data_IF_589422835196
#
_entry.id   IF_589422835196
#
_cell.length_a   1.000
_cell.length_b   1.000
_cell.length_c   1.000
_cell.angle_alpha   90.00
_cell.angle_beta   90.00
_cell.angle_gamma   90.00
#
_symmetry.space_group_name_H-M   'P 1'
#
loop_
_entity.id
_entity.type
_entity.pdbx_description
1 polymer ?
#
# COMPACT_ATOMS: atom_id res chain seq x y z
N UNK A 1 26.16 7.27 -18.28
CA UNK A 1 25.65 8.15 -17.68
C UNK A 1 25.63 9.63 -17.85
N UNK A 2 25.11 10.52 -18.58
CA UNK A 2 25.08 11.49 -19.33
C UNK A 2 24.28 12.45 -18.48
N UNK A 3 25.58 13.02 -17.73
CA UNK A 3 25.02 14.28 -16.90
C UNK A 3 24.41 15.56 -18.30
N UNK A 4 23.17 16.07 -17.97
CA UNK A 4 22.93 17.08 -18.49
C UNK A 4 23.23 18.65 -18.13
N UNK A 5 23.97 19.04 -19.12
CA UNK A 5 24.63 20.50 -19.39
C UNK A 5 24.03 21.53 -20.02
N UNK A 6 23.75 22.54 -19.34
CA UNK A 6 23.22 23.83 -19.79
C UNK A 6 23.78 24.40 -20.84
N UNK A 7 23.27 25.42 -21.25
CA UNK A 7 23.41 26.56 -22.48
C UNK A 7 25.22 26.94 -22.09
N UNK A 8 25.49 27.00 -20.69
CA UNK A 8 26.12 27.74 -20.15
C UNK A 8 27.44 26.57 -19.68
N UNK A 9 27.59 25.39 -20.45
CA UNK A 9 28.47 24.13 -20.15
C UNK A 9 28.48 24.14 -18.46
N UNK A 10 27.63 24.13 -17.71
CA UNK A 10 27.20 24.06 -16.22
C UNK A 10 26.34 22.76 -16.49
N UNK A 11 26.48 21.76 -15.14
CA UNK A 11 25.69 20.51 -15.19
C UNK A 11 25.02 21.10 -14.25
N UNK A 12 23.41 21.00 -14.89
CA UNK A 12 22.30 20.55 -14.13
C UNK A 12 22.18 19.77 -13.10
N UNK A 13 21.44 20.40 -11.63
CA UNK A 13 21.38 19.54 -10.85
C UNK A 13 20.68 17.95 -11.33
N UNK A 14 20.91 16.79 -11.18
CA UNK A 14 20.12 15.64 -11.30
C UNK A 14 18.53 15.89 -10.62
N UNK A 15 17.95 15.70 -11.65
CA UNK A 15 16.05 15.93 -11.13
C UNK A 15 15.80 14.96 -10.06
N UNK A 16 15.73 14.89 -8.99
CA UNK A 16 15.32 14.30 -8.14
C UNK A 16 14.04 14.42 -7.74
N UNK A 17 13.17 13.44 -7.94
CA UNK A 17 11.80 12.81 -7.53
C UNK A 17 11.82 12.90 -5.38
N UNK A 18 11.19 13.92 -4.98
CA UNK A 18 11.14 13.41 -3.28
C UNK A 18 9.62 13.15 -3.16
N UNK A 19 9.44 12.11 -2.73
CA UNK A 19 8.73 11.20 -1.95
C UNK A 19 8.35 11.10 -0.58
N UNK A 20 7.13 10.88 0.07
CA UNK A 20 6.78 10.70 0.72
C UNK A 20 6.07 9.32 1.32
N UNK A 21 6.39 8.09 1.87
CA UNK A 21 5.82 6.99 2.26
C UNK A 21 4.83 6.93 3.18
N UNK A 22 3.63 6.17 2.87
CA UNK A 22 2.77 5.73 4.04
C UNK A 22 2.14 4.64 3.63
N UNK A 23 2.12 3.65 5.11
CA UNK A 23 2.04 2.52 5.41
C UNK A 23 1.04 1.90 6.15
N UNK A 24 -0.02 0.89 6.59
CA UNK A 24 -0.53 0.08 7.10
C UNK A 24 -0.54 -1.09 6.74
N UNK A 25 -0.66 -2.22 7.83
CA UNK A 25 -0.75 -3.74 7.91
C UNK A 25 -2.22 -3.75 8.08
N UNK A 26 -3.13 -4.71 7.06
CA UNK A 26 -4.13 -5.54 6.88
C UNK A 26 -3.93 -6.95 7.29
N UNK A 27 -3.85 -6.97 9.04
CA UNK A 27 -3.92 -8.40 9.50
C UNK A 27 -5.19 -9.09 9.30
N UNK A 28 -4.77 -10.61 8.72
CA UNK A 28 -5.88 -11.28 8.71
C UNK A 28 -6.53 -11.81 10.19
N UNK A 29 -7.41 -12.15 10.50
CA UNK A 29 -7.58 -13.30 11.40
C UNK A 29 -7.02 -14.67 11.59
N UNK A 30 -6.81 -15.59 12.26
CA UNK A 30 -6.03 -15.99 12.84
C UNK A 30 -6.02 -17.76 11.65
N UNK A 31 -7.52 -17.37 11.04
CA UNK A 31 -7.82 -18.49 9.85
C UNK A 31 -7.22 -18.14 9.19
N UNK A 32 -6.23 -16.99 8.59
CA UNK A 32 -6.42 -16.51 6.81
C UNK A 32 -4.70 -16.66 7.13
N UNK A 33 -4.73 -16.91 5.94
CA UNK A 33 -3.37 -17.46 5.68
C UNK A 33 -2.20 -15.94 5.48
N UNK A 34 -3.11 -15.11 4.74
CA UNK A 34 -2.61 -13.79 4.40
C UNK A 34 -2.24 -12.65 4.96
N UNK A 35 -1.32 -11.71 4.71
CA UNK A 35 -1.06 -10.31 5.50
C UNK A 35 -0.57 -9.71 4.64
N UNK A 36 -1.08 -8.61 4.66
CA UNK A 36 -0.93 -7.73 3.78
C UNK A 36 -0.43 -6.08 4.44
N UNK A 37 0.80 -6.12 3.69
CA UNK A 37 1.45 -4.92 3.53
C UNK A 37 1.31 -3.52 2.58
N UNK A 38 0.40 -2.63 2.98
CA UNK A 38 -0.14 -1.35 2.20
C UNK A 38 0.87 -0.21 2.00
N UNK A 39 1.50 -0.04 0.73
CA UNK A 39 2.22 1.08 1.02
C UNK A 39 1.03 2.56 0.06
N UNK A 40 0.93 3.51 0.50
CA UNK A 40 0.65 4.63 -0.80
C UNK A 40 2.09 5.97 -0.59
N UNK A 41 2.49 6.35 -2.03
CA UNK A 41 3.63 7.36 -2.37
C UNK A 41 2.67 8.60 -2.56
N UNK A 42 3.14 9.53 -1.93
CA UNK A 42 2.39 10.60 -2.67
C UNK A 42 4.22 11.33 -2.93
N UNK A 43 4.13 12.25 -4.39
CA UNK A 43 5.42 13.15 -4.47
C UNK A 43 5.34 14.20 -3.16
N UNK A 44 6.30 14.53 -2.60
CA UNK A 44 5.91 15.75 -1.23
C UNK A 44 5.39 16.65 -1.64
N UNK A 45 5.75 17.08 -3.06
CA UNK A 45 5.07 18.20 -3.40
C UNK A 45 3.59 18.24 -3.87
N UNK A 46 2.79 17.10 -3.67
CA UNK A 46 1.64 17.08 -3.93
C UNK A 46 0.98 16.29 -2.35
N UNK A 47 1.68 16.57 -1.37
CA UNK A 47 0.68 16.09 -0.15
C UNK A 47 -0.35 17.25 0.14
N UNK A 48 -0.27 18.58 0.51
CA UNK A 48 -1.18 19.49 0.84
C UNK A 48 -1.95 19.12 -0.27
N UNK A 49 -2.37 19.27 -1.72
CA UNK A 49 -3.05 19.10 -2.73
C UNK A 49 -4.09 17.95 -2.00
N UNK A 50 -3.49 16.49 -2.07
CA UNK A 50 -4.11 15.23 -1.75
C UNK A 50 -4.98 15.79 -0.32
N UNK A 51 -4.76 16.34 0.96
CA UNK A 51 -5.13 16.62 2.06
C UNK A 51 -5.58 17.26 2.05
N UNK A 52 -5.75 18.19 1.17
CA UNK A 52 -6.87 19.12 0.46
C UNK A 52 -8.15 18.51 -0.19
N UNK A 53 -8.11 17.75 -1.12
CA UNK A 53 -9.05 16.78 -1.71
C UNK A 53 -9.77 15.74 -0.28
N UNK A 54 -8.96 15.68 0.39
CA UNK A 54 -8.92 14.46 1.63
C UNK A 54 -10.24 14.96 2.62
N UNK A 55 -10.11 16.19 2.90
CA UNK A 55 -10.47 17.34 3.69
C UNK A 55 -12.18 17.28 2.97
N UNK A 56 -11.99 17.67 1.50
CA UNK A 56 -12.89 18.23 1.26
C UNK A 56 -14.52 17.13 1.12
N UNK A 57 -13.18 15.84 0.75
CA UNK A 57 -14.19 14.83 0.34
C UNK A 57 -15.20 14.82 1.86
N UNK A 58 -14.11 14.60 3.14
CA UNK A 58 -14.59 14.29 5.24
C UNK A 58 -15.76 15.26 5.31
N UNK A 59 -15.91 16.73 4.33
CA UNK A 59 -16.98 17.70 4.73
C UNK A 59 -18.20 17.46 3.58
N UNK A 60 -17.70 17.36 2.15
CA UNK A 60 -18.65 17.01 1.80
C UNK A 60 -19.53 15.51 2.10
N UNK A 61 -18.90 14.52 2.96
CA UNK A 61 -20.00 12.63 3.03
C UNK A 61 -20.29 12.74 4.73
N UNK A 62 -19.70 14.37 5.76
CA UNK A 62 -19.82 14.51 7.17
C UNK A 62 -19.41 13.87 7.93
N UNK A 63 -18.09 12.95 7.64
CA UNK A 63 -17.13 12.19 8.11
C UNK A 63 -16.00 12.71 8.71
N UNK A 64 -15.98 12.98 9.67
CA UNK A 64 -14.76 13.64 10.64
C UNK A 64 -14.21 12.58 11.52
N UNK A 65 -14.43 11.58 11.65
CA UNK A 65 -13.61 10.57 12.16
C UNK A 65 -12.84 9.54 11.69
N UNK A 66 -11.97 8.80 12.73
CA UNK A 66 -11.21 7.46 12.38
C UNK A 66 -11.68 6.64 11.37
N UNK A 67 -11.12 6.07 10.13
CA UNK A 67 -11.55 5.86 9.08
C UNK A 67 -10.64 4.23 9.09
N UNK A 68 -11.75 3.30 9.08
CA UNK A 68 -10.81 1.86 9.19
C UNK A 68 -12.22 0.68 8.04
N UNK A 69 -11.46 0.12 7.76
CA UNK A 69 -11.85 -0.56 6.42
C UNK A 69 -13.19 -1.69 7.54
N UNK A 70 -12.64 -2.54 8.36
CA UNK A 70 -13.21 -3.63 8.70
C UNK A 70 -14.20 -3.18 10.01
N UNK A 71 -14.53 -1.61 9.96
CA UNK A 71 -15.91 -1.11 10.89
C UNK A 71 -16.95 -0.38 10.11
N UNK A 72 -16.71 -0.76 8.65
CA UNK A 72 -17.75 0.20 8.30
C UNK A 72 -18.99 -0.68 8.20
N UNK A 73 -20.13 -0.50 8.72
CA UNK A 73 -21.46 -1.23 9.00
C UNK A 73 -22.11 -1.62 7.84
N UNK A 74 -23.16 -1.92 7.81
CA UNK A 74 -23.46 -3.21 6.47
C UNK A 74 -24.54 -1.91 5.86
N UNK A 75 -24.63 -0.81 6.02
CA UNK A 75 -25.61 0.21 5.74
C UNK A 75 -24.42 1.08 4.38
N UNK A 76 -24.99 1.34 3.19
CA UNK A 76 -24.69 1.83 1.97
C UNK A 76 -24.92 3.20 2.29
N UNK A 77 -25.83 3.99 3.24
CA UNK A 77 -25.83 4.99 3.22
C UNK A 77 -25.34 5.51 4.95
N UNK A 78 -24.45 4.88 5.10
CA UNK A 78 -23.36 5.17 6.37
C UNK A 78 -22.73 5.97 5.63
N UNK A 79 -21.96 7.60 6.53
CA UNK A 79 -21.13 8.96 5.95
C UNK A 79 -19.46 7.93 5.92
N UNK A 80 -19.18 7.06 6.80
CA UNK A 80 -18.41 6.05 6.92
C UNK A 80 -18.63 5.28 5.60
N UNK A 81 -19.27 4.76 4.85
CA UNK A 81 -19.27 3.94 3.32
C UNK A 81 -19.52 5.09 2.39
N UNK A 82 -20.25 6.29 2.58
CA UNK A 82 -20.09 7.26 1.46
C UNK A 82 -18.25 8.30 1.48
N UNK A 83 -18.03 8.15 2.62
CA UNK A 83 -16.25 8.58 2.54
C UNK A 83 -15.60 8.09 1.63
N UNK A 84 -15.15 6.57 1.98
CA UNK A 84 -14.99 5.53 1.26
C UNK A 84 -14.82 5.31 -0.46
N UNK A 85 -15.91 5.81 -0.08
CA UNK A 85 -16.61 5.46 -1.82
C UNK A 85 -15.81 6.42 -2.59
N UNK A 86 -16.30 7.68 -2.28
CA UNK A 86 -15.88 9.30 -2.71
C UNK A 86 -14.16 9.27 -2.73
N UNK A 87 -13.57 8.60 -1.70
CA UNK A 87 -11.93 8.27 -2.03
C UNK A 87 -11.24 7.35 -3.05
N UNK A 88 -12.01 6.52 -3.04
CA UNK A 88 -12.14 5.25 -4.17
C UNK A 88 -11.93 5.99 -5.61
N UNK A 89 -13.57 6.47 -5.90
CA UNK A 89 -13.46 6.93 -7.02
C UNK A 89 -12.53 8.31 -7.39
N UNK A 90 -12.12 9.26 -6.59
CA UNK A 90 -10.99 10.16 -6.73
C UNK A 90 -9.93 9.39 -6.91
N UNK A 91 -9.47 8.52 -6.59
CA UNK A 91 -8.37 7.46 -6.66
C UNK A 91 -8.44 6.79 -8.16
N UNK A 92 -9.19 6.15 -8.95
CA UNK A 92 -9.44 5.93 -10.04
C UNK A 92 -9.85 6.79 -11.36
N UNK A 93 -10.22 8.10 -10.60
CA UNK A 93 -10.17 9.51 -11.43
C UNK A 93 -8.59 9.74 -11.37
N UNK A 94 -7.67 9.47 -10.82
CA UNK A 94 -6.76 10.39 -10.69
C UNK A 94 -5.49 9.73 -11.80
N UNK A 95 -6.07 9.65 -13.13
CA UNK A 95 -4.97 9.32 -14.19
C UNK A 95 -3.84 9.82 -14.32
N UNK A 96 -4.34 11.36 -14.71
CA UNK A 96 -3.15 12.12 -15.20
C UNK A 96 -2.18 12.55 -14.21
N UNK A 97 -3.18 13.14 -13.14
CA UNK A 97 -2.47 14.07 -11.85
C UNK A 97 -1.22 13.63 -10.90
N UNK A 98 -1.24 11.90 -11.37
CA UNK A 98 -0.63 11.30 -10.34
C UNK A 98 -0.15 11.69 -8.90
N UNK A 99 -1.14 12.26 -8.18
CA UNK A 99 -1.46 12.40 -7.19
C UNK A 99 -0.93 11.50 -5.62
N UNK A 100 -1.14 10.25 -6.28
CA UNK A 100 -0.65 9.06 -5.50
C UNK A 100 -0.28 7.86 -6.15
N UNK A 101 0.28 6.90 -5.52
CA UNK A 101 0.56 5.62 -6.58
C UNK A 101 0.85 4.75 -4.88
N UNK A 102 -0.09 3.75 -5.16
CA UNK A 102 -0.15 2.40 -3.79
C UNK A 102 0.41 0.70 -4.66
N UNK A 103 1.02 0.01 -3.44
CA UNK A 103 1.74 -0.91 -4.13
C UNK A 103 0.90 -1.75 -2.43
N UNK A 104 0.06 -2.90 -2.74
CA UNK A 104 0.06 -3.68 -2.05
C UNK A 104 0.82 -5.26 -1.90
N UNK A 105 1.40 -5.52 -1.04
CA UNK A 105 1.96 -7.15 -1.05
C UNK A 105 1.01 -7.29 -0.39
N UNK A 106 0.56 -8.92 -0.47
CA UNK A 106 -0.08 -10.13 0.08
C UNK A 106 0.85 -11.28 0.29
N UNK A 107 0.97 -11.57 1.52
CA UNK A 107 2.25 -12.54 2.13
C UNK A 107 1.11 -13.65 2.63
N UNK A 108 1.41 -15.06 1.95
CA UNK A 108 0.89 -15.91 2.31
C UNK A 108 2.12 -16.49 3.54
N UNK A 109 1.40 -16.25 4.53
CA UNK A 109 2.02 -16.78 5.68
C UNK A 109 2.28 -18.29 5.88
N UNK A 110 0.99 -19.37 5.43
CA UNK A 110 0.97 -20.86 5.01
C UNK A 110 2.25 -21.43 4.70
N UNK A 111 2.60 -20.76 3.10
CA UNK A 111 3.70 -20.86 2.59
C UNK A 111 5.35 -20.35 2.63
N UNK A 112 5.35 -20.15 3.95
CA UNK A 112 6.45 -19.78 4.71
C UNK A 112 7.56 -20.33 5.83
N UNK A 113 8.39 -20.82 5.63
CA UNK A 113 9.29 -21.31 6.76
C UNK A 113 9.62 -20.33 7.50
N UNK A 114 9.06 -19.92 8.88
CA UNK A 114 9.29 -19.37 9.95
C UNK A 114 10.76 -19.32 10.42
N UNK A 115 11.09 -20.56 10.36
CA UNK A 115 12.69 -21.10 10.94
C UNK A 115 13.62 -20.34 10.83
N UNK A 116 13.56 -19.69 9.14
CA UNK A 116 14.55 -18.71 8.48
C UNK A 116 14.76 -17.43 8.99
N UNK A 117 13.50 -16.67 9.64
CA UNK A 117 13.66 -15.66 10.02
C UNK A 117 14.26 -15.30 11.81
N UNK A 118 14.48 -16.80 12.16
CA UNK A 118 15.12 -16.42 13.51
C UNK A 118 14.75 -17.95 14.60
N UNK A 119 15.31 -17.65 15.82
CA UNK A 119 15.00 -18.57 16.63
C UNK A 119 13.71 -18.42 17.73
N UNK A 120 13.60 -17.70 17.86
CA UNK A 120 12.21 -17.44 18.70
C UNK A 120 11.36 -16.66 17.33
N UNK A 121 10.25 -17.00 18.08
CA UNK A 121 8.72 -16.41 17.65
C UNK A 121 8.72 -14.79 17.70
N UNK A 122 9.13 -14.11 18.70
CA UNK A 122 9.53 -12.51 18.24
C UNK A 122 10.68 -12.07 17.25
N UNK A 123 11.50 -12.71 17.19
CA UNK A 123 13.05 -12.95 16.38
C UNK A 123 11.90 -13.12 15.02
N UNK A 124 11.29 -14.00 14.85
CA UNK A 124 10.72 -14.65 13.28
C UNK A 124 9.88 -13.56 12.83
N UNK A 125 9.27 -13.35 13.68
CA UNK A 125 7.97 -12.19 13.58
C UNK A 125 8.46 -10.82 12.83
N UNK A 126 9.75 -10.15 13.90
CA UNK A 126 10.27 -9.14 13.50
C UNK A 126 11.16 -9.19 12.09
N UNK A 127 12.06 -10.20 12.29
CA UNK A 127 12.83 -10.32 10.55
C UNK A 127 11.73 -10.60 9.41
N UNK A 128 10.46 -11.20 9.56
CA UNK A 128 10.08 -11.66 8.92
C UNK A 128 9.30 -10.28 8.32
N UNK A 129 8.67 -9.11 8.77
CA UNK A 129 8.18 -8.08 8.63
C UNK A 129 9.24 -7.04 7.82
N UNK A 130 10.01 -6.77 8.74
CA UNK A 130 11.23 -6.18 7.90
C UNK A 130 11.50 -6.17 6.93
N UNK A 131 12.06 -7.57 6.39
CA UNK A 131 12.71 -8.21 5.28
C UNK A 131 11.33 -7.47 4.24
N UNK A 132 9.63 -7.46 4.64
CA UNK A 132 8.62 -7.75 3.48
C UNK A 132 8.53 -5.98 3.45
N UNK A 133 8.60 -5.88 4.36
CA UNK A 133 8.24 -4.46 4.64
C UNK A 133 9.19 -3.24 3.43
N UNK A 134 10.52 -3.76 3.94
CA UNK A 134 11.72 -2.91 2.91
C UNK A 134 11.33 -3.50 1.50
N UNK A 135 11.42 -5.03 1.26
CA UNK A 135 10.90 -5.51 0.09
C UNK A 135 9.85 -4.67 -0.75
N UNK A 136 8.83 -4.33 -0.23
CA UNK A 136 7.35 -3.92 -0.62
C UNK A 136 7.89 -1.87 -1.28
N UNK A 137 8.78 -1.68 -0.72
CA UNK A 137 8.97 -0.59 -0.49
C UNK A 137 10.27 -0.43 -2.19
N UNK A 138 11.27 -1.20 -1.54
CA UNK A 138 11.99 -1.15 -2.93
C UNK A 138 11.41 -1.84 -4.07
N UNK A 139 10.71 -2.72 -4.33
CA UNK A 139 9.83 -3.12 -5.56
C UNK A 139 8.69 -1.84 -6.17
N UNK A 140 8.15 -1.12 -4.74
CA UNK A 140 7.26 0.28 -5.63
C UNK A 140 7.75 1.01 -5.83
N UNK A 141 9.06 1.63 -5.51
CA UNK A 141 9.99 2.35 -6.24
C UNK A 141 10.37 2.30 -7.45
N UNK A 142 11.08 1.19 -7.41
CA UNK A 142 11.44 0.24 -8.72
C UNK A 142 10.72 0.52 -9.91
N UNK A 143 9.16 -0.10 -9.33
CA UNK A 143 8.10 -0.17 -10.24
C UNK A 143 7.31 1.03 -11.22
N UNK A 144 7.78 2.28 -10.20
CA UNK A 144 6.24 3.59 -10.45
C UNK A 144 7.88 4.20 -10.97
N UNK A 145 8.97 4.43 -10.76
CA UNK A 145 9.81 5.28 -11.00
C UNK A 145 11.14 4.80 -11.51
N UNK A 146 11.30 3.61 -12.69
CA UNK A 146 12.09 2.97 -13.18
C UNK A 146 13.21 4.20 -13.63
N UNK A 147 14.33 4.12 -13.32
CA UNK A 147 15.48 4.77 -14.14
C UNK A 147 15.72 6.10 -13.55
N UNK A 148 14.56 6.68 -11.82
CA UNK A 148 14.70 8.14 -11.60
C UNK A 148 15.53 7.68 -10.42
N UNK A 149 16.37 9.30 -9.75
CA UNK A 149 16.48 9.03 -8.66
C UNK A 149 15.76 9.50 -7.48
N UNK A 150 15.13 8.56 -6.28
CA UNK A 150 14.11 9.00 -5.86
C UNK A 150 14.97 9.63 -3.97
N UNK A 151 14.46 10.55 -3.78
CA UNK A 151 14.65 11.05 -2.24
C UNK A 151 13.20 10.63 -1.37
N UNK A 152 13.36 9.99 -0.80
CA UNK A 152 12.29 9.78 0.48
C UNK A 152 12.61 10.40 1.72
N UNK A 153 11.73 11.18 1.77
CA UNK A 153 11.87 12.81 3.07
C UNK A 153 11.24 12.04 3.71
N UNK A 154 9.97 11.23 4.26
CA UNK A 154 9.02 10.53 5.53
C UNK A 154 8.86 9.01 5.02
N UNK A 155 8.46 8.42 6.24
CA UNK A 155 7.72 6.95 6.06
C UNK A 155 7.06 7.01 6.98
N UNK A 156 5.88 6.95 6.58
CA UNK A 156 4.58 6.91 7.92
C UNK A 156 4.29 5.56 8.28
N UNK A 157 3.83 4.97 9.46
CA UNK A 157 3.37 3.76 9.49
C UNK A 157 2.34 3.74 10.68
N UNK A 158 1.25 3.38 10.38
CA UNK A 158 0.26 3.23 11.69
C UNK A 158 0.68 2.24 12.92
N UNK A 159 0.24 3.05 13.73
CA UNK A 159 0.73 2.38 15.01
C UNK A 159 0.24 0.58 14.96
N UNK A 160 1.19 0.04 15.55
CA UNK A 160 0.95 -1.25 15.85
C UNK A 160 1.69 -1.70 17.03
N UNK A 161 0.91 -2.58 17.59
CA UNK A 161 1.09 -2.84 19.19
C UNK A 161 2.86 -3.76 19.36
N UNK A 162 2.54 -4.81 18.30
CA UNK A 162 4.09 -5.40 18.07
C UNK A 162 5.54 -4.41 17.63
N UNK A 163 5.07 -4.28 16.21
CA UNK A 163 6.08 -3.17 16.07
C UNK A 163 6.62 -2.01 16.61
N UNK A 164 5.68 -1.71 17.27
CA UNK A 164 6.41 -0.44 18.54
C UNK A 164 7.35 -1.20 19.52
N UNK A 165 7.02 -2.33 20.19
CA UNK A 165 8.10 -2.50 20.90
C UNK A 165 9.58 -3.43 20.63
N UNK A 166 9.70 -3.09 18.83
CA UNK A 166 11.16 -3.43 18.43
C UNK A 166 11.76 -2.34 17.72
N UNK A 167 12.98 -1.96 18.56
CA UNK A 167 14.12 -0.88 17.86
C UNK A 167 14.39 -1.11 16.63
N UNK A 168 14.58 -2.28 15.74
CA UNK A 168 15.19 -2.13 14.89
C UNK A 168 14.16 -1.87 13.78
N UNK A 169 12.92 -1.71 13.93
CA UNK A 169 12.17 -1.29 12.73
C UNK A 169 12.02 -0.03 12.25
N UNK A 170 12.48 0.80 13.33
CA UNK A 170 12.42 2.17 13.09
C UNK A 170 13.59 2.47 12.38
N UNK A 171 14.66 1.81 12.14
CA UNK A 171 16.11 2.10 11.36
C UNK A 171 16.28 1.76 10.49
N UNK A 172 16.12 0.38 11.15
CA UNK A 172 17.02 -0.57 10.60
C UNK A 172 16.87 -0.79 8.43
N UNK A 173 15.35 -0.52 8.58
CA UNK A 173 14.72 -0.39 6.97
C UNK A 173 15.49 0.42 6.50
N UNK A 174 15.20 1.65 6.71
CA UNK A 174 16.14 2.95 5.94
C UNK A 174 17.49 2.63 5.69
N UNK A 175 18.15 2.27 6.75
CA UNK A 175 19.76 1.93 6.72
C UNK A 175 20.15 0.88 5.83
N UNK A 176 19.01 -0.23 5.78
CA UNK A 176 19.68 -1.13 4.69
C UNK A 176 19.26 -0.78 3.35
N UNK A 177 17.96 0.20 2.94
CA UNK A 177 18.00 0.38 1.67
C UNK A 177 18.86 1.12 1.40
N UNK A 178 19.23 1.97 1.79
CA UNK A 178 20.05 2.94 1.57
C UNK A 178 21.85 2.26 1.33
N UNK A 179 21.49 1.22 1.88
CA UNK A 179 23.05 0.26 1.33
C UNK A 179 22.91 -0.50 0.00
N UNK A 180 21.57 -0.74 -0.30
CA UNK A 180 21.26 -1.94 -1.26
C UNK A 180 20.54 -0.98 -2.41
N UNK A 181 20.44 -0.09 -2.26
CA UNK A 181 19.78 0.70 -3.42
C UNK A 181 20.40 2.03 -4.14
N UNK A 182 21.08 1.81 -5.34
CA UNK A 182 21.35 2.89 -6.00
C UNK A 182 20.75 4.10 -5.78
N UNK A 183 19.73 3.73 -6.35
CA UNK A 183 19.00 4.82 -6.58
C UNK A 183 17.11 5.71 -5.89
N UNK A 184 18.06 5.22 -4.36
CA UNK A 184 17.28 5.68 -3.80
C UNK A 184 17.73 6.66 -2.19
N UNK A 185 17.62 7.42 -2.01
CA UNK A 185 17.97 8.01 -0.97
C UNK A 185 17.12 8.37 0.45
N UNK A 186 17.79 8.49 1.31
CA UNK A 186 16.50 9.22 2.57
C UNK A 186 17.09 10.39 3.14
N UNK A 187 16.19 11.14 3.16
CA UNK A 187 15.84 12.50 4.23
C UNK A 187 15.80 12.27 5.41
N UNK A 188 15.54 10.86 5.38
CA UNK A 188 14.44 10.58 7.01
C UNK A 188 15.68 9.59 7.60
N UNK A 189 15.98 9.53 9.06
CA UNK A 189 16.81 8.15 9.61
C UNK A 189 15.42 6.89 10.07
N UNK A 190 14.20 7.27 10.48
CA UNK A 190 13.82 6.39 11.05
C UNK A 190 12.56 6.23 10.06
N UNK A 191 11.20 5.39 10.43
CA UNK A 191 10.17 5.21 10.14
C UNK A 191 9.22 5.85 11.24
N UNK A 192 7.89 6.90 11.31
CA UNK A 192 7.92 7.79 11.83
C UNK A 192 6.28 6.40 11.98
N UNK A 193 6.06 6.24 13.52
CA UNK A 193 4.86 5.50 13.73
C UNK A 193 3.68 6.90 14.02
N UNK A 194 2.74 7.02 13.52
CA UNK A 194 1.98 7.71 13.53
C UNK A 194 0.49 6.65 14.12
N UNK A 195 -0.35 8.01 14.38
CA UNK A 195 -2.11 7.53 14.99
C UNK A 195 -3.20 7.57 13.59
N UNK A 196 -3.61 6.33 13.35
CA UNK A 196 -4.50 7.21 12.32
C UNK A 196 -6.02 7.55 12.35
N UNK A 197 -6.45 7.69 13.71
CA UNK A 197 -7.03 8.84 13.85
C UNK A 197 -6.65 9.91 14.65
N UNK A 198 -6.61 10.75 13.57
CA UNK A 198 -6.29 12.20 13.11
C UNK A 198 -6.52 13.21 14.22
N UNK A 199 -7.57 12.84 15.10
CA UNK A 199 -8.22 13.36 15.98
C UNK A 199 -7.14 13.01 17.43
N UNK A 200 -6.39 12.27 17.37
CA UNK A 200 -5.88 11.79 18.56
C UNK A 200 -3.75 12.06 18.04
N UNK A 201 -3.68 12.00 17.36
CA UNK A 201 -2.35 11.95 16.55
C UNK A 201 -2.06 14.20 16.44
N UNK A 202 -0.97 14.02 17.43
CA UNK A 202 -0.50 15.29 17.72
C UNK A 202 0.51 16.10 16.90
N UNK A 203 1.48 15.12 16.06
CA UNK A 203 2.64 16.00 15.49
C UNK A 203 2.50 15.75 13.91
N UNK A 204 1.51 14.58 13.38
CA UNK A 204 1.54 14.48 11.67
C UNK A 204 0.34 14.19 11.72
N UNK A 205 -1.17 14.73 12.13
CA UNK A 205 -2.26 14.78 11.81
C UNK A 205 -3.10 14.22 10.60
N UNK A 206 -2.23 15.39 9.22
CA UNK A 206 -2.62 15.45 8.36
C UNK A 206 -2.21 13.85 7.71
N UNK A 207 -1.05 13.80 8.55
CA UNK A 207 -0.69 11.80 8.03
C UNK A 207 -1.64 10.82 8.00
N UNK A 208 -2.28 10.91 9.05
CA UNK A 208 -3.24 9.98 9.30
C UNK A 208 -3.98 9.79 8.09
N UNK A 209 -4.68 10.44 7.58
CA UNK A 209 -5.10 10.36 6.53
C UNK A 209 -5.25 9.37 5.14
N UNK A 210 -3.48 9.67 5.44
CA UNK A 210 -3.05 8.68 4.24
C UNK A 210 -3.44 7.40 4.56
N UNK A 211 -2.80 7.16 5.99
CA UNK A 211 -2.33 5.88 6.85
C UNK A 211 -3.64 4.75 6.41
N UNK A 212 -5.12 5.81 6.80
CA UNK A 212 -6.47 5.27 6.65
C UNK A 212 -6.96 4.80 5.39
N UNK A 213 -6.06 5.48 4.33
CA UNK A 213 -6.03 4.91 2.45
C UNK A 213 -5.50 3.74 2.58
N UNK A 214 -4.13 3.80 3.31
CA UNK A 214 -3.62 2.33 3.01
C UNK A 214 -4.72 1.33 3.52
N UNK A 215 -5.49 1.38 5.00
CA UNK A 215 -6.39 0.40 5.48
C UNK A 215 -7.73 0.08 3.86
N UNK A 216 -7.72 1.07 3.81
CA UNK A 216 -9.32 1.16 2.34
C UNK A 216 -8.58 0.39 1.61
N UNK A 217 -7.35 0.30 0.61
CA UNK A 217 -7.12 -0.21 0.15
C UNK A 217 -6.50 -1.84 0.17
N UNK A 218 -6.16 -1.66 1.08
CA UNK A 218 -5.69 -3.18 1.78
C UNK A 218 -6.51 -4.46 1.98
N UNK A 219 -7.65 -3.32 2.57
CA UNK A 219 -9.02 -4.36 3.35
C UNK A 219 -9.68 -4.33 2.20
N UNK A 220 -10.13 -3.36 1.02
CA UNK A 220 -10.65 -3.78 -0.46
C UNK A 220 -10.12 -4.85 -1.24
N UNK A 221 -8.74 -4.80 -1.12
CA UNK A 221 -8.06 -6.14 -2.36
C UNK A 221 -8.21 -7.58 -1.28
N UNK A 222 -7.93 -7.50 0.02
CA UNK A 222 -8.26 -8.56 1.22
C UNK A 222 -9.60 -9.47 0.40
N UNK A 223 -10.45 -8.01 0.93
CA UNK A 223 -12.21 -8.21 0.77
C UNK A 223 -12.26 -9.45 -1.04
N UNK A 224 -11.32 -9.06 -2.12
CA UNK A 224 -11.71 -9.72 -3.36
C UNK A 224 -11.47 -11.23 -2.98
N UNK A 225 -10.14 -11.17 -2.08
CA UNK A 225 -9.76 -12.43 -2.40
C UNK A 225 -10.81 -13.77 -1.08
N UNK A 226 -11.90 -12.52 -0.45
CA UNK A 226 -12.00 -13.41 0.96
C UNK A 226 -13.19 -14.39 0.58
N UNK A 227 -13.95 -14.74 1.45
CA UNK A 227 -15.32 -15.27 1.15
C UNK A 227 -16.32 -14.37 1.44
N UNK A 228 -16.84 -14.21 0.44
CA UNK A 228 -17.94 -13.14 0.30
C UNK A 228 -19.29 -12.89 1.21
N UNK A 229 -19.52 -14.12 1.82
CA UNK A 229 -20.56 -14.78 2.72
C UNK A 229 -20.24 -13.93 4.14
N UNK A 230 -18.53 -13.79 4.55
CA UNK A 230 -17.79 -12.68 5.71
C UNK A 230 -18.36 -11.22 5.25
N UNK A 231 -18.41 -10.93 4.13
CA UNK A 231 -18.55 -9.93 4.00
C UNK A 231 -19.69 -8.95 4.17
N UNK A 232 -19.93 -8.02 4.61
CA UNK A 232 -21.10 -6.84 4.47
C UNK A 232 -21.39 -6.18 3.40
N UNK A 233 -22.84 -5.77 3.01
CA UNK A 233 -23.30 -5.38 1.98
C UNK A 233 -22.04 -4.28 1.08
N UNK A 234 -21.82 -3.26 2.22
CA UNK A 234 -21.01 -2.19 2.44
C UNK A 234 -19.95 -2.48 1.87
N UNK A 235 -19.18 -3.25 2.66
CA UNK A 235 -17.45 -3.58 2.31
C UNK A 235 -17.37 -4.21 0.84
N UNK A 236 -18.66 -5.20 1.02
CA UNK A 236 -18.53 -6.05 -0.64
C UNK A 236 -18.39 -4.90 -1.96
N UNK A 237 -19.35 -3.65 -1.75
CA UNK A 237 -19.41 -2.82 -2.88
C UNK A 237 -18.42 -1.96 -2.94
N UNK A 238 -17.31 -1.64 -1.79
CA UNK A 238 -16.07 -0.87 -2.02
C UNK A 238 -15.08 -1.72 -2.59
N UNK A 239 -14.74 -3.15 -2.51
CA UNK A 239 -14.30 -4.54 -3.21
C UNK A 239 -14.59 -4.21 -4.55
N UNK A 240 -15.74 -4.50 -4.71
CA UNK A 240 -16.41 -4.33 -6.19
C UNK A 240 -16.10 -3.74 -7.11
N UNK A 241 -16.30 -2.20 -6.38
CA UNK A 241 -15.69 -1.24 -7.11
C UNK A 241 -14.15 -0.77 -7.46
N UNK A 242 -13.17 -1.35 -6.86
CA UNK A 242 -11.85 -1.98 -7.26
C UNK A 242 -11.64 -2.82 -7.71
N UNK A 243 -12.66 -4.00 -7.75
CA UNK A 243 -12.27 -5.27 -9.12
C UNK A 243 -11.78 -5.06 -10.27
N UNK A 244 -12.71 -4.15 -10.95
CA UNK A 244 -12.09 -3.78 -12.22
C UNK A 244 -10.71 -3.34 -12.22
N UNK A 245 -10.09 -2.80 -11.75
CA UNK A 245 -8.79 -2.12 -11.36
C UNK A 245 -7.69 -3.20 -11.31
N UNK A 246 -7.99 -4.22 -9.52
CA UNK A 246 -7.15 -5.44 -9.94
C UNK A 246 -7.39 -6.27 -10.63
N UNK A 247 -8.28 -6.00 -11.67
CA UNK A 247 -8.23 -7.45 -12.82
C UNK A 247 -7.43 -7.14 -13.74
N UNK A 248 -7.11 -5.74 -14.15
CA UNK A 248 -6.60 -5.36 -15.13
C UNK A 248 -5.04 -5.09 -14.94
N UNK A 249 -4.83 -4.62 -13.31
CA UNK A 249 -3.42 -4.92 -12.97
C UNK A 249 -3.35 -6.88 -13.19
N UNK A 250 -3.52 -7.45 -12.98
CA UNK A 250 -3.39 -8.90 -13.24
C UNK A 250 -3.20 -9.54 -14.51
N UNK A 251 -4.40 -8.99 -15.07
CA UNK A 251 -4.57 -9.58 -16.79
C UNK A 251 -3.51 -8.84 -17.54
N UNK A 252 -3.45 -7.28 -17.09
CA UNK A 252 -2.74 -6.38 -18.25
C UNK A 252 -1.70 -5.14 -17.56
N UNK A 253 -0.74 -6.11 -16.63
CA UNK A 253 0.25 -5.33 -15.72
C UNK A 253 0.80 -4.02 -16.95
N UNK A 254 1.50 -4.35 -17.85
CA UNK A 254 2.37 -3.12 -18.54
C UNK A 254 1.22 -2.19 -19.39
N UNK A 255 0.00 -2.19 -19.40
CA UNK A 255 -1.01 -1.73 -19.93
C UNK A 255 -0.88 -0.15 -20.11
N UNK A 256 -0.15 0.90 -20.54
CA UNK A 256 0.34 2.05 -20.39
C UNK A 256 -1.30 2.82 -20.66
N UNK A 257 -1.74 2.16 -21.56
CA UNK A 257 -3.15 3.03 -21.98
C UNK A 257 -4.38 2.62 -21.49
N UNK A 258 -4.54 2.18 -20.44
CA UNK A 258 -5.50 2.00 -19.45
C UNK A 258 -6.17 2.54 -19.00
N UNK A 259 -7.53 2.45 -18.93
CA UNK A 259 -8.33 3.71 -18.61
C UNK A 259 -7.94 4.66 -17.07
N UNK A 260 -7.81 3.79 -16.33
CA UNK A 260 -7.62 3.91 -14.99
C UNK A 260 -5.93 4.49 -14.78
N UNK A 261 -5.16 4.64 -15.66
CA UNK A 261 -3.61 5.21 -15.50
C UNK A 261 -2.87 4.27 -14.60
N UNK A 262 -3.10 3.05 -14.15
CA UNK A 262 -2.52 2.31 -13.24
C UNK A 262 -0.77 2.05 -13.67
N UNK A 263 -0.47 2.07 -14.79
CA UNK A 263 0.87 1.92 -15.45
C UNK A 263 2.13 2.26 -14.62
N UNK A 264 2.99 1.59 -13.75
CA UNK A 264 3.67 2.13 -13.17
C UNK A 264 3.03 3.32 -11.74
N UNK A 265 1.91 2.67 -11.52
CA UNK A 265 1.48 3.76 -10.56
C UNK A 265 0.77 2.92 -9.37
N UNK A 266 -0.26 1.72 -9.78
CA UNK A 266 -1.22 1.03 -9.33
C UNK A 266 -0.23 -0.16 -9.06
N UNK A 267 -0.05 -1.17 -8.13
CA UNK A 267 -0.13 -2.27 -7.87
C UNK A 267 -0.05 -3.61 -6.97
N UNK A 268 -0.22 -4.51 -7.09
CA UNK A 268 -0.51 -5.25 -6.08
C UNK A 268 0.34 -6.80 -6.26
N UNK A 269 0.68 -7.65 -5.26
CA UNK A 269 1.29 -9.00 -5.62
C UNK A 269 1.28 -9.73 -4.63
N UNK A 270 1.62 -10.84 -4.57
CA UNK A 270 1.43 -11.97 -4.07
C UNK A 270 2.19 -12.95 -3.77
N UNK A 271 3.19 -12.94 -2.65
CA UNK A 271 4.13 -13.93 -2.26
C UNK A 271 3.87 -14.30 -0.87
N UNK A 272 4.34 -15.71 -1.21
CA UNK A 272 5.40 -17.01 -2.06
C UNK A 272 4.37 -17.57 -2.67
N UNK A 273 4.20 -17.95 -3.99
CA UNK A 273 2.97 -18.68 -4.63
C UNK A 273 2.97 -20.24 -4.36
N UNK A 274 4.56 -20.78 -3.74
CA UNK A 274 5.00 -21.64 -3.45
C UNK A 274 5.66 -22.17 -1.87
N UNK A 275 4.99 -22.89 -1.27
CA UNK A 275 5.58 -23.49 -0.28
C UNK A 275 7.27 -23.42 -0.19
N UNK A 276 7.72 -22.09 0.72
CA UNK A 276 9.42 -22.03 1.00
C UNK A 276 9.75 -22.51 2.25
N UNK A 277 10.91 -23.53 1.97
CA UNK A 277 11.29 -24.40 2.79
C UNK A 277 13.11 -24.03 2.64
N UNK A 278 13.61 -24.34 3.84
CA UNK A 278 14.96 -24.58 3.59
C UNK A 278 15.91 -24.08 2.42
N UNK A 279 15.61 -25.29 1.75
CA UNK A 279 16.07 -25.92 0.28
C UNK A 279 15.32 -25.16 -0.77
N UNK A 280 14.01 -24.79 -0.93
CA UNK A 280 13.78 -23.91 -1.87
C UNK A 280 13.89 -22.14 -1.48
N UNK A 281 15.57 -21.88 -2.00
CA UNK A 281 15.09 -20.18 -1.86
C UNK A 281 14.59 -19.59 -2.28
N UNK A 282 14.58 -17.97 -1.21
CA UNK A 282 13.58 -17.32 -1.56
C UNK A 282 14.22 -16.52 -3.06
N UNK A 283 15.69 -16.33 -2.87
CA UNK A 283 15.83 -15.69 -4.38
C UNK A 283 15.47 -16.41 -5.49
N UNK A 284 14.62 -17.66 -5.57
CA UNK A 284 14.17 -18.09 -6.67
C UNK A 284 12.84 -18.03 -7.00
N UNK A 285 12.43 -17.35 -5.78
CA UNK A 285 10.40 -17.44 -5.54
C UNK A 285 9.82 -16.14 -6.17
N UNK A 286 9.10 -15.89 -7.17
CA UNK A 286 8.53 -14.81 -7.48
C UNK A 286 7.03 -14.56 -7.08
N UNK A 287 7.06 -12.76 -7.53
CA UNK A 287 5.97 -12.22 -7.02
C UNK A 287 5.02 -12.89 -8.15
N UNK A 288 3.79 -13.12 -7.59
CA UNK A 288 2.78 -13.42 -8.58
C UNK A 288 1.58 -12.79 -8.30
N UNK A 289 0.41 -12.77 -9.42
CA UNK A 289 -0.81 -11.85 -9.06
C UNK A 289 -1.77 -12.76 -9.30
N UNK A 290 -1.74 -14.27 -10.39
CA UNK A 290 -2.53 -15.18 -10.71
C UNK A 290 -3.56 -16.15 -9.57
N UNK A 291 -4.25 -15.46 -8.72
CA UNK A 291 -5.02 -15.96 -7.94
C UNK A 291 -6.30 -15.05 -7.91
N UNK A 292 -7.33 -16.19 -7.52
CA UNK A 292 -8.83 -16.24 -7.84
C UNK A 292 -9.48 -15.38 -7.36
N UNK A 293 -10.03 -13.82 -7.69
CA UNK A 293 -10.71 -13.02 -6.94
C UNK A 293 -12.42 -13.81 -6.64
N UNK A 294 -12.45 -14.57 -5.16
CA UNK A 294 -13.68 -15.36 -4.81
C UNK A 294 -15.06 -14.35 -4.53
N UNK A 295 -15.08 -13.12 -4.48
CA UNK A 295 -15.77 -11.76 -4.65
C UNK A 295 -16.50 -11.58 -6.18
N UNK A 296 -15.86 -12.63 -6.87
CA UNK A 296 -17.02 -12.62 -7.92
C UNK A 296 -18.18 -13.19 -8.10
N UNK A 297 -18.35 -14.95 -6.89
CA UNK A 297 -19.11 -15.23 -6.73
C UNK A 297 -20.46 -14.44 -6.20
N UNK A 298 -19.97 -13.19 -5.64
CA UNK A 298 -21.76 -11.92 -5.23
C UNK A 298 -21.82 -11.31 -6.59
N UNK A 299 -21.11 -11.43 -7.60
CA UNK A 299 -21.55 -10.81 -8.94
C UNK A 299 -22.99 -11.34 -9.70
N UNK A 300 -22.99 -12.64 -9.52
CA UNK A 300 -23.86 -13.66 -9.87
C UNK A 300 -24.83 -13.52 -8.92
N UNK A 301 -24.98 -13.18 -7.95
CA UNK A 301 -26.24 -12.75 -6.96
C UNK A 301 -26.58 -11.71 -7.21
N UNK A 302 -25.83 -10.63 -7.23
CA UNK A 302 -26.15 -8.81 -6.89
C UNK A 302 -26.75 -8.35 -8.68
N UNK A 303 -26.61 -8.81 -9.44
CA UNK A 303 -27.09 -8.66 -11.05
C UNK A 303 -26.16 -7.95 -11.47
N UNK A 304 -24.91 -7.58 -12.37
CA UNK A 304 -24.14 -7.52 -13.41
C UNK A 304 -23.96 -5.63 -13.43
N UNK A 305 -22.67 -5.14 -12.64
CA UNK A 305 -23.15 -3.38 -13.10
C UNK A 305 -22.29 -3.16 -14.17
N UNK A 306 -22.79 -2.95 -14.90
CA UNK A 306 -22.22 -2.12 -16.64
C UNK A 306 -21.64 -1.17 -15.97
#
# INVERSE_FOLDING_TARGET
>A
MNSKINLFNEFLPEERLHITIFADETHCTENESFTYISLLIVPTNKITTVISLLNQIRVETKFHHEFSFSTIKKSLNSTKFMFAERVINSLLSDKDSKNFYFNILGINRDNLDYSVFGETKKEQYTNFYNRFFRTTIKNAVKNFFPNQKIVVDNIFHDHSTTLEKHQLFYWHIIFKLDLESENIDFNCNNVLLINSDHNKESNYKNCSHFVQICDLLGGALRACFNNPTELNDARKSLALSLLPLFKRIRDKPFNNNSSYGYYRKYNYSLFPKENLNKETHFANSQFYKNKDFKIEESIQAFGTFD
#
